data_IF_448697510324
#
_entry.id   IF_448697510324
#
_cell.length_a   1.000
_cell.length_b   1.000
_cell.length_c   1.000
_cell.angle_alpha   90.00
_cell.angle_beta   90.00
_cell.angle_gamma   90.00
#
_symmetry.space_group_name_H-M   'P 1'
#
loop_
_entity.id
_entity.type
_entity.pdbx_description
1 polymer ?
#
# COMPACT_ATOMS: atom_id res chain seq x y z
N UNK A 1 -59.26 -38.07 20.10
CA UNK A 1 -59.06 -37.96 18.30
C UNK A 1 -58.43 -36.92 18.30
N UNK A 2 -59.52 -35.90 18.95
CA UNK A 2 -59.81 -34.08 18.62
C UNK A 2 -58.37 -32.88 19.47
N UNK A 3 -58.05 -33.56 20.37
CA UNK A 3 -56.80 -33.08 21.12
C UNK A 3 -55.49 -32.53 20.10
N UNK A 4 -55.42 -33.68 19.26
CA UNK A 4 -54.11 -33.70 18.68
C UNK A 4 -54.15 -32.55 17.48
N UNK A 5 -55.46 -32.70 16.76
CA UNK A 5 -55.31 -31.88 15.49
C UNK A 5 -55.64 -30.28 16.36
N UNK A 6 -56.58 -30.24 17.56
CA UNK A 6 -56.50 -28.84 18.17
C UNK A 6 -54.59 -28.39 18.27
N UNK A 7 -54.11 -29.07 18.38
CA UNK A 7 -52.53 -28.90 18.88
C UNK A 7 -51.67 -28.64 17.33
N UNK A 8 -51.95 -28.76 16.08
CA UNK A 8 -51.69 -29.19 14.68
C UNK A 8 -50.80 -27.60 14.72
N UNK A 9 -51.51 -26.06 14.85
CA UNK A 9 -51.62 -25.20 14.49
C UNK A 9 -50.19 -24.77 15.38
N UNK A 10 -50.45 -24.76 16.49
CA UNK A 10 -49.13 -24.54 17.63
C UNK A 10 -48.30 -25.29 17.14
N UNK A 11 -47.78 -26.48 16.86
CA UNK A 11 -46.64 -27.36 16.41
C UNK A 11 -46.49 -26.66 14.93
N UNK A 12 -47.45 -26.32 14.43
CA UNK A 12 -46.61 -25.55 12.40
C UNK A 12 -45.96 -24.33 12.86
N UNK A 13 -46.42 -23.93 14.01
CA UNK A 13 -46.10 -22.20 14.59
C UNK A 13 -44.57 -22.54 15.05
N UNK A 14 -44.56 -23.11 15.63
CA UNK A 14 -42.71 -24.06 16.32
C UNK A 14 -41.82 -24.32 15.32
N UNK A 15 -42.24 -24.75 14.38
CA UNK A 15 -41.38 -25.68 13.09
C UNK A 15 -41.26 -24.47 12.47
N UNK A 16 -42.21 -23.60 12.34
CA UNK A 16 -41.61 -22.10 11.06
C UNK A 16 -40.91 -21.25 11.78
N UNK A 17 -41.15 -21.22 13.25
CA UNK A 17 -40.23 -20.12 14.19
C UNK A 17 -39.17 -20.53 14.20
N UNK A 18 -38.65 -21.95 14.48
CA UNK A 18 -37.27 -22.81 14.53
C UNK A 18 -36.92 -22.59 12.77
N UNK A 19 -37.58 -22.87 12.19
CA UNK A 19 -36.78 -22.80 10.63
C UNK A 19 -36.42 -21.09 10.37
N UNK A 20 -37.42 -20.23 10.72
CA UNK A 20 -37.37 -18.87 10.63
C UNK A 20 -35.87 -18.23 11.88
N UNK A 21 -35.89 -19.12 12.90
CA UNK A 21 -34.73 -18.85 13.22
C UNK A 21 -33.55 -18.73 13.02
N UNK A 22 -33.40 -20.16 12.89
CA UNK A 22 -31.95 -21.38 11.74
C UNK A 22 -31.33 -20.52 10.62
N UNK A 23 -32.63 -19.99 9.88
CA UNK A 23 -32.19 -19.02 8.59
C UNK A 23 -31.72 -18.02 8.74
N UNK A 24 -32.12 -17.45 10.00
CA UNK A 24 -31.72 -15.61 10.23
C UNK A 24 -30.33 -15.90 10.76
N UNK A 25 -30.13 -17.17 11.61
CA UNK A 25 -28.51 -17.35 12.52
C UNK A 25 -27.62 -17.50 11.21
N UNK A 26 -27.88 -18.24 10.29
CA UNK A 26 -27.22 -18.95 9.51
C UNK A 26 -26.63 -17.40 8.02
N UNK A 27 -27.64 -16.98 8.15
CA UNK A 27 -27.38 -15.36 7.55
C UNK A 27 -26.72 -14.54 8.25
N UNK A 28 -26.99 -14.21 9.72
CA UNK A 28 -26.01 -13.60 10.38
C UNK A 28 -24.87 -13.94 10.58
N UNK A 29 -24.63 -15.13 10.84
CA UNK A 29 -23.08 -15.81 10.96
C UNK A 29 -22.55 -15.88 9.53
N UNK A 30 -22.89 -15.76 8.35
CA UNK A 30 -22.50 -15.47 7.26
C UNK A 30 -22.22 -14.14 7.21
N UNK A 31 -22.59 -13.25 7.25
CA UNK A 31 -22.07 -11.87 7.58
C UNK A 31 -21.26 -11.30 7.84
N UNK A 32 -21.53 -12.06 9.31
CA UNK A 32 -20.50 -11.65 10.25
C UNK A 32 -18.91 -12.28 10.15
N UNK A 33 -19.28 -13.75 9.19
CA UNK A 33 -17.28 -13.76 9.26
C UNK A 33 -17.34 -13.32 7.86
N UNK A 34 -17.94 -13.03 6.41
CA UNK A 34 -17.72 -11.93 5.72
C UNK A 34 -16.91 -10.78 6.20
N UNK A 35 -17.20 -9.95 6.92
CA UNK A 35 -16.96 -8.75 8.14
C UNK A 35 -15.63 -9.03 8.55
N UNK A 36 -15.33 -10.14 9.40
CA UNK A 36 -14.50 -10.63 9.82
C UNK A 36 -13.11 -11.00 8.80
N UNK A 37 -13.45 -11.67 8.02
CA UNK A 37 -12.65 -11.84 6.63
C UNK A 37 -12.20 -11.10 6.25
N UNK A 38 -12.98 -9.97 5.44
CA UNK A 38 -12.97 -8.60 4.91
C UNK A 38 -11.66 -7.68 5.64
N UNK A 39 -11.95 -7.53 7.13
CA UNK A 39 -10.82 -6.77 8.22
C UNK A 39 -9.83 -7.01 8.25
N UNK A 40 -9.68 -8.59 7.95
CA UNK A 40 -8.67 -9.33 7.87
C UNK A 40 -7.52 -8.96 6.99
N UNK A 41 -8.25 -9.44 5.68
CA UNK A 41 -7.58 -8.60 4.77
C UNK A 41 -7.37 -7.63 4.29
N UNK A 42 -8.03 -6.71 4.65
CA UNK A 42 -7.61 -5.14 4.98
C UNK A 42 -6.52 -5.02 5.53
N UNK A 43 -6.44 -5.20 7.01
CA UNK A 43 -4.95 -5.49 7.76
C UNK A 43 -3.90 -6.21 7.22
N UNK A 44 -4.02 -7.02 6.46
CA UNK A 44 -2.49 -7.62 5.49
C UNK A 44 -2.63 -6.87 4.18
N UNK A 45 -3.67 -6.22 3.29
CA UNK A 45 -3.27 -5.37 2.31
C UNK A 45 -2.63 -3.95 3.10
N UNK A 46 -2.52 -3.65 4.12
CA UNK A 46 -2.53 -2.17 5.23
C UNK A 46 -1.15 -2.55 5.17
N UNK A 47 -0.48 -4.21 6.00
CA UNK A 47 0.65 -4.32 6.26
C UNK A 47 1.88 -4.49 5.13
N UNK A 48 0.75 -4.67 3.91
CA UNK A 48 2.13 -5.15 2.77
C UNK A 48 2.28 -3.78 1.82
N UNK A 49 1.41 -2.68 1.82
CA UNK A 49 1.53 -1.59 1.22
C UNK A 49 2.29 -0.83 2.43
N UNK A 50 2.32 -0.96 3.67
CA UNK A 50 3.05 0.02 4.38
C UNK A 50 4.40 -0.49 4.17
N UNK A 51 4.51 -2.18 4.62
CA UNK A 51 6.12 -2.17 4.34
C UNK A 51 6.42 -2.32 2.61
N UNK A 52 6.07 -2.17 1.59
CA UNK A 52 6.74 -2.15 0.47
C UNK A 52 7.07 -0.03 0.33
N UNK A 53 5.81 0.46 1.07
CA UNK A 53 6.33 1.64 1.15
C UNK A 53 7.56 2.23 1.80
N UNK A 54 8.23 1.68 2.71
CA UNK A 54 9.12 1.62 3.59
C UNK A 54 10.19 1.47 2.73
N UNK A 55 10.24 0.13 2.52
CA UNK A 55 11.40 -0.51 1.33
C UNK A 55 12.17 0.62 0.15
N UNK A 56 10.81 0.96 -0.48
CA UNK A 56 11.10 1.85 -1.64
C UNK A 56 11.62 3.29 -0.90
N UNK A 57 11.11 3.54 0.20
CA UNK A 57 11.39 5.51 0.93
C UNK A 57 13.38 4.99 1.13
N UNK A 58 13.29 3.79 1.94
CA UNK A 58 14.74 3.58 1.99
C UNK A 58 15.85 3.56 0.79
N UNK A 59 15.10 3.09 0.16
CA UNK A 59 16.01 2.98 -1.23
C UNK A 59 16.14 4.51 -1.95
N UNK A 60 15.31 5.49 -1.98
CA UNK A 60 15.57 6.99 -2.18
C UNK A 60 16.07 7.21 -1.34
N UNK A 61 15.62 7.40 -0.31
CA UNK A 61 17.22 8.35 0.80
C UNK A 61 18.77 7.99 0.48
N UNK A 62 18.81 6.37 0.18
CA UNK A 62 19.58 6.05 0.17
C UNK A 62 20.68 6.54 -1.60
N UNK A 63 20.16 6.90 -2.46
CA UNK A 63 20.39 7.49 -3.65
C UNK A 63 20.09 8.72 -3.21
N UNK A 64 19.43 9.95 -2.29
CA UNK A 64 20.30 11.28 -2.66
C UNK A 64 21.30 11.11 -1.66
N UNK A 65 21.61 10.10 -0.53
CA UNK A 65 23.37 10.14 0.55
C UNK A 65 23.91 9.76 -0.51
N UNK A 66 24.21 9.31 -1.40
CA UNK A 66 25.30 8.33 -1.76
C UNK A 66 25.39 9.68 -3.56
N UNK A 67 24.40 10.17 -3.65
CA UNK A 67 24.35 11.19 -4.69
C UNK A 67 24.84 13.18 -4.31
N UNK A 68 25.17 12.96 -2.52
CA UNK A 68 25.15 14.17 -2.27
C UNK A 68 26.25 15.05 -2.30
N UNK A 69 27.09 14.11 -2.30
CA UNK A 69 28.85 15.22 -3.16
C UNK A 69 28.66 15.28 -4.48
N UNK A 70 27.65 15.05 -5.36
CA UNK A 70 28.02 15.25 -6.84
C UNK A 70 26.98 16.46 -7.08
N UNK A 71 25.76 16.69 -6.14
CA UNK A 71 24.59 17.70 -6.00
C UNK A 71 25.20 19.18 -5.40
N UNK A 72 25.43 20.43 -5.55
CA UNK A 72 26.11 21.17 -5.17
C UNK A 72 24.63 21.50 -3.85
N UNK A 73 23.56 21.49 -4.25
CA UNK A 73 22.57 22.05 -3.77
C UNK A 73 21.36 20.60 -2.67
N UNK A 74 22.36 19.85 -2.64
CA UNK A 74 21.98 18.48 -2.04
C UNK A 74 21.82 18.75 -0.08
N UNK A 75 20.77 18.68 0.89
CA UNK A 75 20.76 18.94 2.05
C UNK A 75 20.56 17.56 2.41
N UNK A 76 20.56 16.18 1.68
CA UNK A 76 21.20 14.75 2.43
C UNK A 76 22.53 14.80 2.76
N UNK A 77 22.92 13.59 4.55
CA UNK A 77 24.00 13.70 4.57
C UNK A 77 24.64 12.86 3.73
N UNK A 78 25.95 12.88 3.27
CA UNK A 78 26.63 12.03 2.76
C UNK A 78 26.97 10.68 2.63
N UNK A 79 27.05 9.77 1.91
CA UNK A 79 27.71 8.01 2.70
C UNK A 79 28.67 7.66 2.14
N UNK A 80 29.43 7.21 2.54
CA UNK A 80 30.56 6.15 1.88
C UNK A 80 30.07 5.59 0.46
N UNK A 81 30.55 5.78 -0.18
CA UNK A 81 30.30 4.64 -1.59
C UNK A 81 29.82 3.15 -1.54
N UNK A 82 31.06 2.52 -0.81
CA UNK A 82 30.90 0.91 -0.26
C UNK A 82 29.82 0.73 0.57
N UNK A 83 29.55 1.36 1.23
CA UNK A 83 29.05 1.66 2.47
C UNK A 83 27.50 1.77 1.98
N UNK A 84 26.84 2.65 1.34
CA UNK A 84 25.77 3.22 0.77
C UNK A 84 25.35 1.82 -0.47
N UNK A 85 26.08 1.79 -1.42
CA UNK A 85 26.03 0.52 -2.05
C UNK A 85 25.24 -0.46 -1.55
N UNK A 86 26.13 -1.30 -0.48
CA UNK A 86 25.53 -2.04 0.17
C UNK A 86 24.19 -2.51 0.68
N UNK A 87 24.10 -0.97 1.49
CA UNK A 87 22.83 -0.72 1.98
C UNK A 87 21.26 -0.60 0.74
N UNK A 88 22.23 0.10 -0.24
CA UNK A 88 20.95 -0.44 -1.53
C UNK A 88 20.69 -1.59 -1.79
N UNK A 89 22.12 -2.43 -1.78
CA UNK A 89 21.26 -3.94 -1.80
C UNK A 89 20.63 -4.83 -0.94
N UNK A 90 20.85 -4.74 0.13
CA UNK A 90 19.99 -4.92 1.19
C UNK A 90 18.56 -4.06 1.21
N UNK A 91 17.87 -3.07 0.91
CA UNK A 91 16.88 -2.38 0.67
C UNK A 91 16.08 -2.89 -0.52
N UNK A 92 17.03 -3.13 -1.77
CA UNK A 92 16.53 -3.77 -2.55
C UNK A 92 15.78 -5.37 -2.59
N UNK A 93 16.86 -6.15 -1.88
CA UNK A 93 15.80 -7.43 -1.47
C UNK A 93 14.78 -7.17 -0.89
N UNK A 94 14.41 -6.42 -0.07
CA UNK A 94 13.40 -6.11 0.77
C UNK A 94 12.13 -5.40 0.32
N UNK A 95 12.45 -4.45 -0.98
CA UNK A 95 11.38 -4.23 -1.64
C UNK A 95 11.13 -5.27 -2.83
N UNK A 96 11.83 -5.91 -3.02
CA UNK A 96 11.41 -6.88 -3.59
C UNK A 96 10.83 -7.61 -3.25
N UNK A 97 10.89 -8.44 -1.62
CA UNK A 97 9.78 -9.04 -1.35
C UNK A 97 8.55 -8.49 -0.85
N UNK A 98 8.94 -7.17 -0.12
CA UNK A 98 7.40 -6.41 -0.19
C UNK A 98 6.17 -6.18 -1.28
N UNK A 99 7.26 -6.03 -2.84
CA UNK A 99 6.63 -6.16 -3.94
C UNK A 99 5.46 -7.35 -4.08
N UNK A 100 5.61 -8.54 -3.77
CA UNK A 100 5.60 -9.71 -4.48
C UNK A 100 4.16 -9.82 -3.39
N UNK A 101 4.14 -9.54 -1.90
CA UNK A 101 3.33 -9.20 -1.06
C UNK A 101 2.05 -8.13 -1.39
N UNK A 102 2.41 -7.20 -2.72
CA UNK A 102 1.39 -6.31 -3.00
C UNK A 102 0.84 -6.32 -4.34
N UNK A 103 1.85 -7.61 -5.13
CA UNK A 103 1.02 -8.27 -6.20
C UNK A 103 -0.32 -9.27 -5.89
N UNK A 104 0.16 -9.96 -4.62
CA UNK A 104 -0.51 -10.67 -3.84
C UNK A 104 -1.92 -10.05 -3.40
N UNK A 105 -2.05 -9.15 -2.62
CA UNK A 105 -3.17 -8.37 -1.95
C UNK A 105 -3.56 -7.02 -2.69
N UNK A 106 -2.71 -6.78 -3.57
CA UNK A 106 -3.38 -5.29 -3.84
C UNK A 106 -4.51 -5.34 -4.81
N UNK A 107 -5.53 -4.56 -4.98
CA UNK A 107 -5.83 -4.21 -6.25
C UNK A 107 -5.45 -3.71 -7.60
N UNK A 108 -5.60 -3.71 -8.79
CA UNK A 108 -5.71 -3.06 -9.39
C UNK A 108 -4.95 -2.07 -9.88
N UNK A 109 -5.60 -0.73 -8.92
CA UNK A 109 -4.95 0.42 -9.43
C UNK A 109 -4.08 0.71 -8.20
N UNK A 110 -4.15 0.06 -7.29
CA UNK A 110 -2.93 0.07 -6.19
C UNK A 110 -1.73 -0.48 -6.53
N UNK A 111 -1.71 -1.55 -7.12
CA UNK A 111 -0.35 -2.18 -7.75
C UNK A 111 -0.04 -1.32 -9.08
N UNK A 112 -0.50 -0.85 -9.99
CA UNK A 112 -0.59 0.05 -10.88
C UNK A 112 0.23 0.98 -10.28
N UNK A 113 -0.17 1.91 -9.47
CA UNK A 113 0.13 3.34 -8.53
C UNK A 113 1.56 2.96 -8.40
N UNK A 114 1.52 1.39 -7.67
CA UNK A 114 2.80 1.06 -7.03
C UNK A 114 4.17 0.69 -7.99
N UNK A 115 3.71 -0.32 -9.30
CA UNK A 115 4.80 -0.03 -10.00
C UNK A 115 5.31 1.42 -10.44
N UNK A 116 4.42 2.66 -10.68
CA UNK A 116 5.19 3.73 -11.47
C UNK A 116 5.96 3.93 -10.06
N UNK A 117 5.45 4.05 -9.27
CA UNK A 117 6.06 4.78 -8.17
C UNK A 117 7.42 3.40 -7.79
N UNK A 118 7.75 2.34 -8.01
CA UNK A 118 8.85 1.54 -7.78
C UNK A 118 9.88 2.05 -8.91
N UNK A 119 9.47 2.00 -10.56
CA UNK A 119 10.28 2.91 -11.10
C UNK A 119 10.57 4.12 -11.08
N UNK A 120 10.06 4.62 -11.07
CA UNK A 120 10.37 5.66 -10.61
C UNK A 120 11.57 6.09 -9.57
N UNK A 121 11.72 4.94 -8.54
CA UNK A 121 12.82 4.93 -7.15
C UNK A 121 13.76 4.38 -8.46
N UNK A 122 13.63 3.17 -9.05
CA UNK A 122 14.54 2.79 -9.60
C UNK A 122 15.52 3.87 -10.33
N UNK A 123 15.34 4.80 -11.12
CA UNK A 123 15.72 5.79 -11.82
C UNK A 123 17.21 6.45 -10.90
N UNK A 124 16.31 6.76 -9.57
CA UNK A 124 17.20 7.40 -8.62
C UNK A 124 18.37 6.70 -8.38
N UNK A 125 18.04 5.20 -8.01
CA UNK A 125 18.92 4.15 -7.71
C UNK A 125 19.72 4.12 -8.68
N UNK A 126 19.59 4.16 -10.18
CA UNK A 126 20.47 3.82 -10.89
C UNK A 126 21.24 4.95 -11.09
N UNK A 127 20.72 5.77 -10.91
CA UNK A 127 21.86 7.19 -11.12
C UNK A 127 22.58 6.80 -9.66
N UNK A 128 22.74 6.58 -8.39
CA UNK A 128 23.33 6.17 -7.12
C UNK A 128 24.30 5.26 -7.38
N UNK A 129 24.02 4.38 -8.57
CA UNK A 129 24.69 3.21 -8.64
C UNK A 129 25.76 3.73 -9.87
N UNK A 130 25.42 4.96 -10.36
CA UNK A 130 26.45 5.38 -11.92
C UNK A 130 26.39 4.54 -12.85
N UNK A 131 24.71 4.19 -13.22
CA UNK A 131 24.50 3.70 -14.23
C UNK A 131 23.53 4.42 -15.18
N UNK A 132 22.54 5.22 -14.41
CA UNK A 132 22.09 6.36 -15.59
C UNK A 132 22.73 6.41 -16.59
N UNK A 133 21.99 7.13 -18.12
CA UNK A 133 22.70 7.64 -18.93
C UNK A 133 23.00 9.07 -18.74
N UNK A 134 23.95 9.59 -19.92
CA UNK A 134 24.46 11.00 -19.97
C UNK A 134 22.42 11.72 -19.98
N UNK A 135 23.51 12.87 -19.36
CA UNK A 135 21.51 13.98 -19.12
C UNK A 135 20.81 13.42 -18.34
N UNK A 136 20.83 12.80 -17.13
CA UNK A 136 19.99 12.45 -16.19
C UNK A 136 19.54 13.88 -15.29
N UNK A 137 18.63 14.03 -15.41
CA UNK A 137 17.69 14.83 -14.38
C UNK A 137 17.30 14.68 -13.15
N UNK A 138 18.01 14.41 -12.09
CA UNK A 138 17.65 14.59 -10.86
C UNK A 138 16.29 15.34 -10.39
N UNK A 139 16.44 16.37 -10.94
CA UNK A 139 15.11 17.12 -10.15
C UNK A 139 14.02 16.48 -10.67
N UNK A 140 13.85 16.03 -12.08
CA UNK A 140 12.53 15.43 -12.16
C UNK A 140 12.44 14.13 -11.65
N UNK A 141 13.36 13.28 -11.83
CA UNK A 141 13.44 12.16 -11.23
C UNK A 141 12.83 12.46 -10.18
N UNK A 142 13.26 12.73 -8.98
CA UNK A 142 12.96 13.08 -7.68
C UNK A 142 11.41 13.46 -7.81
N UNK A 143 11.15 14.28 -8.71
CA UNK A 143 10.04 14.65 -8.63
C UNK A 143 8.54 13.16 -8.83
N UNK A 144 8.86 12.68 -10.06
CA UNK A 144 8.12 11.67 -10.63
C UNK A 144 8.08 10.78 -9.61
N UNK A 145 9.09 10.06 -8.35
CA UNK A 145 9.22 9.69 -7.26
C UNK A 145 8.31 9.89 -6.34
N UNK A 146 7.69 10.95 -5.88
CA UNK A 146 7.23 11.91 -4.95
C UNK A 146 5.79 11.72 -5.50
N UNK A 147 5.31 12.04 -6.85
CA UNK A 147 4.33 11.92 -7.24
C UNK A 147 3.44 10.31 -7.17
N UNK A 148 4.80 9.56 -7.96
CA UNK A 148 4.28 8.63 -7.74
C UNK A 148 4.19 7.46 -6.27
N UNK A 149 4.65 8.42 -5.37
CA UNK A 149 4.17 7.93 -3.85
C UNK A 149 2.73 8.60 -3.82
N UNK A 150 2.40 9.46 -4.10
CA UNK A 150 1.32 10.55 -3.53
C UNK A 150 -0.01 9.56 -4.27
N UNK A 151 0.21 9.25 -5.91
CA UNK A 151 -0.78 8.09 -6.58
C UNK A 151 -0.93 6.97 -5.56
N UNK A 152 0.36 6.21 -5.40
CA UNK A 152 0.30 5.53 -4.47
C UNK A 152 -0.44 5.34 -3.29
N UNK A 153 -0.26 6.04 -2.31
CA UNK A 153 -1.45 6.43 -1.16
C UNK A 153 -2.53 6.57 -1.29
N UNK A 154 -3.09 7.24 -2.67
CA UNK A 154 -4.03 7.91 -3.07
C UNK A 154 -5.04 6.62 -3.37
N UNK A 155 -4.29 5.74 -4.20
CA UNK A 155 -4.71 4.48 -4.78
C UNK A 155 -5.21 3.34 -3.38
N UNK A 156 -4.04 3.38 -2.55
CA UNK A 156 -3.94 1.93 -1.36
C UNK A 156 -5.12 2.96 -0.48
N UNK A 157 -5.14 4.01 0.11
CA UNK A 157 -6.29 4.22 0.77
C UNK A 157 -7.45 4.46 0.29
N UNK A 158 -7.93 4.11 -1.24
CA UNK A 158 -9.32 3.70 -1.76
C UNK A 158 -9.88 2.81 -1.58
N UNK A 159 -8.45 1.76 -1.79
CA UNK A 159 -8.65 0.47 -1.77
C UNK A 159 -8.56 -0.11 -0.40
N UNK A 160 -8.34 0.44 0.89
CA UNK A 160 -8.95 -0.03 2.10
C UNK A 160 -9.97 1.02 2.81
N UNK A 161 -10.74 1.78 2.22
CA UNK A 161 -12.08 2.20 2.05
C UNK A 161 -11.83 3.53 3.10
N UNK A 162 -10.03 3.89 3.31
CA UNK A 162 -9.73 5.18 4.41
C UNK A 162 -10.44 6.62 3.45
N UNK A 163 -11.07 7.51 4.11
CA UNK A 163 -11.58 8.49 3.33
C UNK A 163 -10.86 9.18 2.60
N UNK A 164 -11.06 10.10 1.55
CA UNK A 164 -11.07 10.72 0.59
C UNK A 164 -9.94 12.28 0.62
N UNK A 165 -9.56 12.21 2.24
CA UNK A 165 -8.72 13.70 2.36
C UNK A 165 -7.31 13.46 1.27
N UNK A 166 -7.34 14.66 1.24
CA UNK A 166 -5.55 15.10 0.51
C UNK A 166 -4.67 14.76 1.17
N UNK A 167 -3.85 13.66 1.09
CA UNK A 167 -2.58 13.79 1.76
C UNK A 167 -1.43 13.54 0.84
N UNK A 168 -1.73 14.03 -0.38
CA UNK A 168 -0.38 14.37 -1.29
C UNK A 168 1.01 15.56 -0.72
N UNK A 169 2.06 15.04 -0.73
CA UNK A 169 3.12 15.62 -0.29
C UNK A 169 3.97 16.37 -1.25
N UNK A 170 3.84 15.89 -2.43
CA UNK A 170 4.54 16.33 -3.73
C UNK A 170 4.25 18.01 -4.18
N UNK A 171 3.07 18.49 -3.78
CA UNK A 171 2.76 19.58 -3.82
C UNK A 171 3.27 20.76 -3.12
N UNK A 172 3.61 19.87 -1.68
CA UNK A 172 3.92 20.95 -0.96
C UNK A 172 5.15 20.71 -0.82
N UNK A 173 6.37 19.69 -1.01
CA UNK A 173 7.49 19.81 -1.24
C UNK A 173 7.79 20.64 -2.08
N UNK A 174 7.25 21.32 -3.54
CA UNK A 174 7.38 21.61 -4.31
C UNK A 174 7.32 23.28 -3.92
N UNK A 175 6.40 23.88 -2.96
CA UNK A 175 6.07 25.19 -3.07
C UNK A 175 6.97 25.46 -2.03
N UNK A 176 7.33 24.53 -1.19
CA UNK A 176 8.79 24.43 -0.54
C UNK A 176 9.97 24.94 -0.92
N UNK A 177 10.06 24.59 -2.00
CA UNK A 177 11.64 24.77 -2.70
C UNK A 177 11.62 26.06 -3.44
N UNK A 178 9.79 25.75 -3.83
CA UNK A 178 10.50 27.55 -5.02
C UNK A 178 10.42 28.83 -4.03
N UNK A 179 9.53 28.61 -2.53
CA UNK A 179 10.06 29.60 -1.62
C UNK A 179 10.85 29.68 -0.39
N UNK A 180 11.96 29.05 -0.99
CA UNK A 180 13.31 29.08 0.17
C UNK A 180 14.61 29.24 -1.42
#
# INVERSE_FOLDING_TARGET
MTAFLNQLPALIGVIVGVLGTLLTARLNDRAQWARALSVRWDERRLDAYSEFGRALKEVHLLAHRLTASSRPSSRAHPIDRATGLELIGQADARRTKAWEAVLLLGDADTVAAAREWRWAVLQLEREARGVAGDGFDWVAAVRRADEGRDRFYVAARAGLTVGSGDVAQARWLIDRQLSA
#
